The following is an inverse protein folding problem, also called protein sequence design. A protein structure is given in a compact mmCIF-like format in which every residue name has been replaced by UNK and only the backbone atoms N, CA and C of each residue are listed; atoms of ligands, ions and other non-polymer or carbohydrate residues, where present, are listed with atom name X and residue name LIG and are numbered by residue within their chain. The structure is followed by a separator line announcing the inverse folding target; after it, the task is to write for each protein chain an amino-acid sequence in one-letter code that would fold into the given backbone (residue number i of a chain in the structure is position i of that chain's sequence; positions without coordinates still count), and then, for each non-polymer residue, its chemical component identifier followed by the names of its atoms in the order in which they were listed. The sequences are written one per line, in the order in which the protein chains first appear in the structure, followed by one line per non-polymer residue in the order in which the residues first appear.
data_IF_983796063470
#
_entry.id   IF_983796063470
#
_cell.length_a   1.000
_cell.length_b   1.000
_cell.length_c   1.000
_cell.angle_alpha   90.00
_cell.angle_beta   90.00
_cell.angle_gamma   90.00
#
_symmetry.space_group_name_H-M   'P 1'
#
loop_
_entity.id
_entity.type
_entity.pdbx_description
1 polymer ?
#
# COMPACT_ATOMS: atom_id res chain seq x y z
N UNK A 1 37.73 28.45 -57.16
CA UNK A 1 36.53 28.82 -55.82
C UNK A 1 36.22 27.86 -56.00
N UNK A 2 36.06 26.61 -55.16
CA UNK A 2 34.93 25.75 -55.06
C UNK A 2 35.25 25.79 -52.97
N UNK A 3 33.77 25.87 -52.76
CA UNK A 3 33.56 26.37 -51.27
C UNK A 3 33.06 25.11 -50.73
N UNK A 4 33.75 24.02 -50.56
CA UNK A 4 33.00 23.02 -49.84
C UNK A 4 32.64 23.33 -48.23
N UNK A 5 31.27 23.37 -48.63
CA UNK A 5 29.85 23.75 -47.27
C UNK A 5 30.38 22.09 -46.29
N UNK A 6 30.79 22.76 -44.98
CA UNK A 6 30.63 21.50 -44.04
C UNK A 6 29.74 21.07 -43.92
N UNK A 7 28.83 20.17 -44.09
CA UNK A 7 27.42 19.44 -43.07
C UNK A 7 28.40 18.54 -42.03
N UNK A 8 28.04 19.31 -40.49
CA UNK A 8 28.14 18.60 -39.18
C UNK A 8 26.80 17.73 -39.34
N UNK A 9 27.80 16.73 -38.74
CA UNK A 9 26.07 15.75 -38.49
C UNK A 9 26.58 15.94 -36.75
N UNK A 10 25.61 16.44 -36.45
CA UNK A 10 24.42 16.11 -35.05
C UNK A 10 24.29 15.15 -34.18
N UNK A 11 25.64 14.43 -33.87
CA UNK A 11 25.51 13.52 -33.21
C UNK A 11 24.68 13.50 -32.24
N UNK A 12 23.44 12.84 -32.42
CA UNK A 12 21.84 12.93 -30.72
C UNK A 12 22.78 11.35 -29.91
N UNK A 13 24.06 11.80 -28.86
CA UNK A 13 23.89 10.57 -28.01
C UNK A 13 22.98 10.42 -27.35
N UNK A 14 22.35 9.48 -27.76
CA UNK A 14 21.17 8.93 -26.70
C UNK A 14 21.82 7.92 -26.38
N UNK A 15 22.24 8.76 -24.99
CA UNK A 15 23.02 7.80 -23.90
C UNK A 15 21.47 7.54 -23.29
N UNK A 16 21.30 6.36 -23.17
CA UNK A 16 20.26 5.02 -22.53
C UNK A 16 21.33 5.03 -21.66
N UNK A 17 20.63 5.78 -20.53
CA UNK A 17 21.67 5.76 -19.08
C UNK A 17 20.70 4.40 -18.84
N UNK A 18 21.51 3.02 -18.85
CA UNK A 18 21.26 1.52 -17.69
C UNK A 18 21.03 2.11 -16.67
N UNK A 19 19.92 3.25 -16.03
CA UNK A 19 19.29 2.74 -15.19
C UNK A 19 18.92 1.80 -14.77
N UNK A 20 20.12 1.07 -13.46
CA UNK A 20 19.09 -0.17 -12.69
C UNK A 20 18.46 0.19 -11.86
N UNK A 21 17.10 -0.60 -12.58
CA UNK A 21 15.79 -1.03 -11.74
C UNK A 21 16.14 -1.86 -10.26
N UNK A 22 15.64 -0.92 -9.28
CA UNK A 22 16.13 -1.53 -7.67
C UNK A 22 14.13 -1.63 -7.98
N UNK A 23 14.08 -3.06 -7.54
CA UNK A 23 13.05 -3.23 -6.50
C UNK A 23 12.98 -3.39 -5.13
N UNK A 24 11.97 -2.26 -4.56
CA UNK A 24 12.26 -2.53 -2.75
C UNK A 24 11.00 -3.09 -2.51
N UNK A 25 10.64 -3.32 -1.28
CA UNK A 25 9.39 -4.41 -1.23
C UNK A 25 9.36 -3.14 0.22
N UNK A 26 7.55 -2.92 0.42
CA UNK A 26 7.76 -1.87 1.65
C UNK A 26 6.32 -2.81 2.15
N UNK A 27 6.23 -2.92 3.27
CA UNK A 27 5.06 -3.51 3.83
C UNK A 27 4.20 -2.20 4.73
N UNK A 28 2.82 -3.03 4.29
CA UNK A 28 1.83 -1.93 5.55
C UNK A 28 1.47 -2.78 5.98
N UNK A 29 0.66 -2.59 7.27
CA UNK A 29 -0.24 -3.54 8.37
C UNK A 29 -1.01 -2.40 9.13
N UNK A 30 -1.96 -3.12 8.97
CA UNK A 30 -3.37 -2.36 9.78
C UNK A 30 -4.14 -3.31 10.22
N UNK A 31 -5.45 -3.01 10.92
CA UNK A 31 -6.26 -3.39 11.27
C UNK A 31 -7.33 -2.94 10.67
N UNK A 32 -8.51 -3.85 9.88
CA UNK A 32 -9.20 -3.50 8.89
C UNK A 32 -10.75 -3.61 9.38
N UNK A 33 -11.29 -2.65 8.79
CA UNK A 33 -12.83 -2.16 9.20
C UNK A 33 -13.56 -1.54 7.76
N UNK A 34 -14.64 -1.97 8.17
CA UNK A 34 -15.97 -1.72 7.54
C UNK A 34 -15.94 -0.15 7.01
N UNK A 35 -16.12 0.26 5.96
CA UNK A 35 -15.79 1.49 5.69
C UNK A 35 -17.65 2.20 6.51
N UNK A 36 -18.82 1.94 6.06
CA UNK A 36 -19.90 2.23 6.32
C UNK A 36 -20.58 2.26 7.67
N UNK A 37 -20.10 1.86 8.47
CA UNK A 37 -20.70 1.92 10.19
C UNK A 37 -19.19 1.25 11.03
N UNK A 38 -17.98 1.87 10.67
CA UNK A 38 -16.80 1.58 11.07
C UNK A 38 -16.72 0.60 12.20
N UNK A 39 -16.87 -0.37 11.72
CA UNK A 39 -16.83 -1.43 12.67
C UNK A 39 -15.75 -1.96 12.50
N UNK A 40 -14.56 -3.29 12.96
CA UNK A 40 -13.94 -3.89 12.60
C UNK A 40 -14.11 -5.25 12.07
N UNK A 41 -13.80 -5.86 11.34
CA UNK A 41 -14.45 -6.67 10.64
C UNK A 41 -13.96 -7.98 11.43
N UNK A 42 -14.41 -8.63 11.74
CA UNK A 42 -14.35 -9.92 12.83
C UNK A 42 -13.51 -10.88 11.92
N UNK A 43 -12.51 -11.96 12.80
CA UNK A 43 -11.90 -12.45 11.94
C UNK A 43 -12.81 -13.75 11.80
N UNK A 44 -12.52 -14.11 10.84
CA UNK A 44 -12.87 -15.57 10.59
C UNK A 44 -11.75 -16.79 9.67
N UNK A 45 -11.78 -18.36 10.19
CA UNK A 45 -10.57 -18.89 9.68
C UNK A 45 -10.42 -18.78 8.40
N UNK A 46 -11.73 -18.59 7.54
CA UNK A 46 -11.53 -18.16 5.94
C UNK A 46 -10.53 -17.68 5.75
N UNK A 47 -10.15 -16.15 5.99
CA UNK A 47 -9.37 -15.38 6.23
C UNK A 47 -7.92 -16.25 6.37
N UNK A 48 -7.97 -17.13 6.74
CA UNK A 48 -6.03 -17.64 6.87
C UNK A 48 -6.28 -18.71 5.55
N UNK A 49 -7.11 -19.14 4.64
CA UNK A 49 -7.04 -19.76 3.66
C UNK A 49 -6.89 -18.95 2.30
N UNK A 50 -6.20 -18.77 1.54
CA UNK A 50 -5.85 -17.94 0.39
C UNK A 50 -6.45 -18.61 -0.65
N UNK A 51 -7.22 -20.13 -0.55
CA UNK A 51 -8.14 -20.30 -1.66
C UNK A 51 -9.70 -20.25 -1.20
N UNK A 52 -10.19 -19.27 -0.31
CA UNK A 52 -11.15 -18.58 0.08
C UNK A 52 -11.62 -17.72 -0.78
N UNK A 53 -13.37 -17.92 -0.69
CA UNK A 53 -13.67 -16.76 -1.49
C UNK A 53 -13.59 -15.46 -0.43
N UNK A 54 -13.41 -15.51 0.54
CA UNK A 54 -13.38 -14.32 1.51
C UNK A 54 -12.09 -13.55 1.50
N UNK A 55 -11.14 -14.68 1.96
CA UNK A 55 -9.81 -14.42 1.76
C UNK A 55 -9.46 -13.45 0.08
N UNK A 56 -10.02 -14.33 -1.07
CA UNK A 56 -9.95 -13.48 -2.23
C UNK A 56 -10.44 -12.00 -2.22
N UNK A 57 -11.71 -11.93 -2.29
CA UNK A 57 -12.12 -10.90 -1.69
C UNK A 57 -11.59 -9.34 -0.99
N UNK A 58 -10.94 -9.90 0.32
CA UNK A 58 -10.77 -8.97 1.18
C UNK A 58 -9.34 -8.48 1.07
N UNK A 59 -8.75 -9.66 0.32
CA UNK A 59 -7.05 -8.99 -0.11
C UNK A 59 -7.29 -8.38 -1.47
N UNK A 60 -8.31 -8.35 -2.54
CA UNK A 60 -8.07 -8.04 -3.35
C UNK A 60 -8.83 -5.85 -2.88
N UNK A 61 -9.95 -6.06 -2.11
CA UNK A 61 -9.90 -4.87 -1.79
C UNK A 61 -9.01 -3.86 -0.55
N UNK A 62 -8.17 -4.99 -0.05
CA UNK A 62 -7.43 -4.08 0.78
C UNK A 62 -5.89 -3.45 -0.05
N UNK A 63 -5.84 -4.45 -0.98
CA UNK A 63 -4.18 -3.99 -2.25
C UNK A 63 -4.99 -3.16 -2.74
N UNK A 64 -6.33 -2.66 -3.51
CA UNK A 64 -6.98 -1.50 -3.89
C UNK A 64 -6.68 -0.13 -3.64
N UNK A 65 -7.13 -0.25 -2.14
CA UNK A 65 -7.29 0.89 -1.30
C UNK A 65 -5.98 0.75 -1.25
N UNK A 66 -4.57 0.33 -1.25
CA UNK A 66 -3.73 0.92 -0.74
C UNK A 66 -2.89 1.37 -1.96
N UNK A 67 -3.02 0.58 -3.13
CA UNK A 67 -2.64 1.08 -4.38
C UNK A 67 -3.17 2.53 -4.81
N UNK A 68 -4.61 2.89 -5.02
CA UNK A 68 -5.17 3.93 -4.92
C UNK A 68 -4.72 4.96 -4.25
N UNK A 69 -4.34 4.74 -2.83
CA UNK A 69 -3.34 5.53 -1.86
C UNK A 69 -2.24 6.12 -2.39
N UNK A 70 -1.57 5.21 -2.57
CA UNK A 70 -0.07 4.98 -3.15
C UNK A 70 -0.16 6.02 -4.82
N UNK A 71 -1.16 5.74 -5.51
CA UNK A 71 -1.34 6.56 -6.70
C UNK A 71 -1.60 8.01 -6.27
N UNK A 72 -2.11 8.48 -5.19
CA UNK A 72 -2.60 9.58 -4.93
C UNK A 72 -1.05 10.54 -4.32
N UNK A 73 -0.15 9.22 -3.45
CA UNK A 73 1.18 10.03 -2.83
C UNK A 73 2.16 10.93 -3.80
N UNK A 74 2.43 11.82 -4.31
CA UNK A 74 3.36 12.36 -4.57
C UNK A 74 4.64 11.64 -5.12
N UNK A 75 5.61 10.89 -3.92
CA UNK A 75 6.39 10.01 -3.77
C UNK A 75 6.18 8.53 -5.03
N UNK A 76 4.89 8.55 -4.75
CA UNK A 76 5.00 6.82 -5.62
C UNK A 76 3.95 7.03 -6.14
N UNK A 77 3.82 8.13 -6.64
CA UNK A 77 2.70 8.07 -8.22
C UNK A 77 2.91 8.00 -9.38
N UNK A 78 4.03 7.97 -10.01
CA UNK A 78 4.72 7.77 -10.85
C UNK A 78 5.82 6.38 -10.84
N UNK A 79 5.53 6.10 -10.01
CA UNK A 79 6.66 4.53 -9.76
C UNK A 79 5.72 3.69 -10.21
N UNK A 80 6.14 2.63 -10.59
CA UNK A 80 5.65 1.57 -10.89
C UNK A 80 5.71 0.31 -9.55
N UNK A 81 4.39 0.02 -9.20
CA UNK A 81 4.10 -0.43 -7.93
C UNK A 81 2.98 -1.47 -7.93
N UNK A 82 3.37 -2.99 -7.22
CA UNK A 82 2.28 -4.09 -7.35
C UNK A 82 2.36 -4.79 -5.49
N UNK A 83 0.88 -4.42 -5.33
CA UNK A 83 0.78 -5.56 -4.03
C UNK A 83 1.15 -7.25 -4.73
N UNK A 84 2.05 -7.34 -4.24
CA UNK A 84 2.90 -8.94 -4.26
C UNK A 84 2.42 -9.78 -3.49
N UNK A 85 2.25 -9.30 -2.47
CA UNK A 85 1.93 -10.31 -0.80
C UNK A 85 0.38 -10.21 -0.01
N UNK A 86 -0.51 -10.27 0.56
CA UNK A 86 -1.01 -10.28 1.65
C UNK A 86 -1.48 -11.26 2.58
N UNK A 87 -1.41 -10.83 3.72
CA UNK A 87 -1.66 -11.97 4.89
C UNK A 87 -2.66 -11.51 5.62
N UNK A 88 -3.59 -11.83 6.19
CA UNK A 88 -4.43 -11.51 6.84
C UNK A 88 -4.06 -12.69 8.76
N UNK A 89 -4.39 -12.03 9.49
CA UNK A 89 -4.01 -12.21 10.87
C UNK A 89 -4.86 -12.16 11.56
N UNK A 90 -5.49 -12.88 13.11
CA UNK A 90 -6.34 -12.30 13.71
C UNK A 90 -6.26 -10.94 15.01
N UNK A 91 -6.55 -10.13 15.13
CA UNK A 91 -5.53 -9.27 16.34
C UNK A 91 -6.72 -9.04 17.54
N UNK A 92 -6.62 -8.88 18.75
CA UNK A 92 -7.31 -9.14 19.83
C UNK A 92 -7.02 -7.25 19.63
N UNK A 93 -8.63 -6.77 19.49
CA UNK A 93 -8.79 -5.43 19.71
C UNK A 93 -9.96 -5.18 21.33
N UNK A 94 -9.64 -3.92 21.79
CA UNK A 94 -10.08 -3.74 23.02
C UNK A 94 -12.01 -3.36 22.64
N UNK A 95 -12.40 -3.95 22.21
CA UNK A 95 -14.16 -2.86 21.84
C UNK A 95 -14.23 -2.07 23.14
N UNK A 96 -14.10 -0.99 23.25
CA UNK A 96 -14.45 -0.26 24.41
C UNK A 96 -16.33 0.38 24.56
N UNK A 97 -16.54 0.29 23.07
CA UNK A 97 -18.29 1.28 23.27
C UNK A 97 -19.48 -0.10 23.08
N UNK A 98 -19.18 -1.75 23.41
CA UNK A 98 -19.92 -2.03 24.30
C UNK A 98 -19.52 -2.86 25.20
N UNK A 99 -18.60 -2.62 25.71
CA UNK A 99 -18.14 -2.59 27.40
C UNK A 99 -18.63 -1.61 28.56
N UNK A 100 -19.62 -0.60 28.43
CA UNK A 100 -20.21 0.12 29.38
C UNK A 100 -21.23 -0.65 30.08
N UNK A 101 -21.48 -2.14 29.23
CA UNK A 101 -22.67 -3.09 30.32
C UNK A 101 -22.01 -4.20 30.62
N UNK A 102 -20.71 -5.00 29.88
CA UNK A 102 -20.42 -6.06 30.36
C UNK A 102 -19.02 -6.14 31.51
N UNK A 103 -19.59 -6.96 32.25
CA UNK A 103 -18.40 -7.19 33.52
C UNK A 103 -17.53 -7.72 33.36
N UNK A 104 -16.74 -8.24 31.93
CA UNK A 104 -15.97 -9.02 31.80
C UNK A 104 -14.88 -8.10 30.58
N UNK A 105 -13.76 -8.44 30.33
CA UNK A 105 -13.06 -7.77 29.63
C UNK A 105 -13.23 -9.14 28.20
N UNK A 106 -14.47 -8.89 27.57
CA UNK A 106 -13.76 -9.96 26.13
C UNK A 106 -13.10 -8.79 25.30
N UNK A 107 -12.24 -9.82 24.76
CA UNK A 107 -11.63 -8.96 23.33
C UNK A 107 -11.87 -10.24 22.30
N UNK A 108 -12.36 -9.42 21.46
CA UNK A 108 -12.70 -10.18 20.00
C UNK A 108 -11.33 -10.31 19.43
N UNK A 109 -10.91 -11.61 18.49
CA UNK A 109 -10.04 -11.49 17.23
C UNK A 109 -11.13 -10.62 16.03
N UNK A 110 -10.30 -9.63 15.53
CA UNK A 110 -10.81 -8.78 14.41
C UNK A 110 -9.36 -9.03 13.23
N UNK A 111 -9.72 -8.66 11.74
CA UNK A 111 -8.96 -8.97 10.83
C UNK A 111 -7.73 -7.98 10.88
N UNK A 112 -6.18 -8.43 11.20
CA UNK A 112 -5.20 -7.54 10.87
C UNK A 112 -4.93 -8.00 9.59
N UNK A 113 -4.65 -7.06 8.47
CA UNK A 113 -3.82 -7.24 7.37
C UNK A 113 -2.24 -6.84 7.25
N UNK A 114 -1.61 -7.45 6.43
CA UNK A 114 -0.26 -7.08 5.99
C UNK A 114 0.02 -7.14 4.27
N UNK A 115 0.05 -6.14 4.06
CA UNK A 115 0.42 -6.33 2.39
C UNK A 115 1.92 -6.26 2.73
N UNK A 116 2.71 -6.35 1.29
CA UNK A 116 4.10 -6.59 1.02
C UNK A 116 3.55 -5.58 -0.83
N UNK A 117 4.15 -4.62 -0.65
CA UNK A 117 3.97 -3.55 -1.57
C UNK A 117 5.39 -3.33 -2.53
N UNK A 118 5.86 -4.23 -3.88
CA UNK A 118 6.81 -3.82 -4.32
C UNK A 118 6.44 -2.15 -5.21
N UNK A 119 7.73 -1.60 -5.70
CA UNK A 119 8.19 -0.59 -5.73
C UNK A 119 9.23 -0.22 -6.65
N UNK A 120 9.01 -0.28 -8.02
CA UNK A 120 10.26 -0.68 -8.67
C UNK A 120 10.89 0.94 -8.96
N UNK A 121 11.80 1.28 -8.50
CA UNK A 121 12.89 2.85 -9.17
C UNK A 121 13.70 2.32 -9.35
N UNK A 122 14.58 3.85 -9.84
CA UNK A 122 16.02 3.29 -10.31
C UNK A 122 16.95 3.67 -8.84
N UNK A 123 17.88 3.87 -8.93
CA UNK A 123 19.46 3.45 -7.77
C UNK A 123 19.08 4.74 -7.00
N UNK A 124 19.06 5.72 -8.26
CA UNK A 124 19.02 7.27 -7.25
C UNK A 124 17.38 7.88 -6.59
N UNK A 125 16.44 6.54 -7.05
CA UNK A 125 15.35 7.38 -6.40
C UNK A 125 14.36 6.30 -5.65
N UNK A 126 15.75 5.64 -5.48
CA UNK A 126 14.74 4.30 -3.58
C UNK A 126 14.48 5.26 -2.80
N UNK A 127 12.76 5.41 -2.92
CA UNK A 127 12.17 6.11 -1.42
C UNK A 127 12.81 5.03 0.25
N UNK A 128 13.50 5.44 0.93
CA UNK A 128 13.68 5.44 1.66
C UNK A 128 12.79 4.86 2.97
N UNK A 129 12.15 4.15 4.05
CA UNK A 129 11.65 3.87 4.80
C UNK A 129 10.64 5.07 4.88
N UNK A 130 11.29 5.84 6.16
CA UNK A 130 11.01 6.90 6.53
C UNK A 130 9.93 7.76 5.45
N UNK A 131 10.45 8.42 4.26
CA UNK A 131 9.67 9.11 3.19
C UNK A 131 8.54 8.58 2.86
N UNK A 132 8.67 6.83 2.72
CA UNK A 132 7.22 5.47 2.05
C UNK A 132 6.89 6.00 3.25
N UNK A 133 7.01 5.86 4.40
CA UNK A 133 5.97 5.89 5.67
C UNK A 133 5.41 7.38 5.96
N UNK A 134 5.89 8.42 5.55
CA UNK A 134 5.10 9.48 5.83
C UNK A 134 4.14 9.68 4.06
N UNK A 135 4.86 9.29 3.21
CA UNK A 135 3.99 9.53 1.94
C UNK A 135 2.30 8.49 1.75
N UNK A 136 2.43 7.58 2.07
CA UNK A 136 1.60 6.42 2.85
C UNK A 136 0.68 7.37 3.94
N UNK A 137 1.15 7.26 4.47
CA UNK A 137 0.38 7.53 6.03
C UNK A 137 -0.43 9.28 6.22
N UNK A 138 0.21 10.09 5.55
CA UNK A 138 -0.48 10.95 5.04
C UNK A 138 -1.55 11.53 4.34
N UNK A 139 -0.99 10.78 2.70
CA UNK A 139 -1.86 10.51 1.94
C UNK A 139 -3.21 9.43 1.98
N UNK A 140 -2.89 8.46 3.00
CA UNK A 140 -4.00 8.07 3.11
C UNK A 140 -5.11 8.99 4.32
N UNK A 141 -4.69 10.00 5.64
CA UNK A 141 -5.39 10.62 6.27
C UNK A 141 -5.73 11.78 5.54
N UNK A 142 -5.68 12.26 4.50
CA UNK A 142 -5.91 13.58 3.66
C UNK A 142 -6.83 12.75 2.69
N UNK A 143 -6.60 12.34 2.21
CA UNK A 143 -7.53 11.23 0.97
C UNK A 143 -9.17 11.41 1.53
N UNK A 144 -9.90 11.62 1.12
CA UNK A 144 -11.68 11.05 0.90
C UNK A 144 -11.87 9.91 0.62
N UNK A 145 -12.07 8.66 1.54
CA UNK A 145 -11.93 7.46 0.60
C UNK A 145 -13.67 7.02 0.31
N UNK A 146 -14.27 8.03 -0.01
CA UNK A 146 -15.83 7.64 -0.06
C UNK A 146 -16.30 6.50 -0.99
N UNK A 147 -15.72 6.00 -1.56
CA UNK A 147 -16.28 4.70 -2.47
C UNK A 147 -15.28 3.26 -2.11
N UNK A 148 -14.83 3.89 -0.90
CA UNK A 148 -13.97 2.00 -0.39
C UNK A 148 -15.14 1.29 0.55
N UNK A 149 -15.41 0.05 0.70
CA UNK A 149 -16.10 -0.97 1.18
C UNK A 149 -15.21 -1.24 2.42
N UNK A 150 -13.89 -0.87 2.82
CA UNK A 150 -12.79 -0.73 3.95
C UNK A 150 -12.24 0.55 4.18
N UNK A 151 -11.21 0.45 5.32
CA UNK A 151 -10.55 1.37 5.88
C UNK A 151 -9.60 0.81 6.65
N UNK A 152 -8.54 1.36 6.99
CA UNK A 152 -7.49 0.77 7.84
C UNK A 152 -7.23 1.54 8.89
N UNK A 153 -7.31 1.09 10.16
CA UNK A 153 -6.41 1.71 11.17
C UNK A 153 -5.42 1.05 11.53
N UNK A 154 -5.06 1.69 12.58
CA UNK A 154 -3.32 1.10 13.39
C UNK A 154 -2.37 1.39 12.18
N UNK A 155 -2.70 1.67 11.37
CA UNK A 155 -1.52 1.70 10.14
C UNK A 155 0.25 1.55 10.50
N UNK A 156 0.67 0.56 10.44
CA UNK A 156 2.19 0.76 10.17
C UNK A 156 2.62 0.21 8.83
N UNK A 157 4.07 1.05 8.31
CA UNK A 157 4.41 0.70 7.31
C UNK A 157 6.65 0.89 7.22
N UNK A 158 6.62 -0.27 6.71
CA UNK A 158 8.03 -0.62 6.88
C UNK A 158 8.64 -0.92 5.34
N UNK A 159 9.99 -0.77 5.65
CA UNK A 159 10.97 -2.35 4.26
C UNK A 159 10.81 -3.53 4.68
#
# INVERSE_FOLDING_TARGET
MVIFSSYWPISFHFVLSNKKIVSTNYWIDSTIYHQTNNSAIDWDPSYADTTSLNYAVLSKQYCYLIMRTLEKATLTANKQKACTKVVFSPRQILIIWEKRQATSNTTSNVVGGNATIQINSTSTDVINTTDFTNAFTTTYNTSVQSNDTIQLYDIQTGL
#
